data_IF_012513205700
#
_entry.id   IF_012513205700
#
_cell.length_a   1.000
_cell.length_b   1.000
_cell.length_c   1.000
_cell.angle_alpha   90.00
_cell.angle_beta   90.00
_cell.angle_gamma   90.00
#
_symmetry.space_group_name_H-M   'P 1'
#
loop_
_entity.id
_entity.type
_entity.pdbx_description
1 polymer ?
#
# COMPACT_ATOMS: atom_id res chain seq x y z
N UNK A 1 -24.04 -32.13 -36.54
CA UNK A 1 -23.53 -32.37 -35.00
C UNK A 1 -22.61 -31.89 -34.87
N UNK A 2 -21.44 -31.85 -36.11
CA UNK A 2 -19.87 -31.32 -36.11
C UNK A 2 -19.50 -30.10 -36.15
N UNK A 3 -20.39 -29.20 -37.22
CA UNK A 3 -20.31 -27.93 -37.41
C UNK A 3 -20.18 -26.97 -36.80
N UNK A 4 -21.43 -26.96 -35.45
CA UNK A 4 -21.81 -26.59 -34.34
C UNK A 4 -20.98 -26.73 -33.52
N UNK A 5 -20.37 -27.63 -33.29
CA UNK A 5 -19.13 -27.82 -31.77
C UNK A 5 -17.55 -26.82 -32.63
N UNK A 6 -17.77 -27.07 -33.94
CA UNK A 6 -16.15 -26.28 -34.63
C UNK A 6 -16.65 -24.99 -34.37
N UNK A 7 -17.28 -24.58 -34.23
CA UNK A 7 -17.97 -22.69 -34.31
C UNK A 7 -17.40 -22.09 -32.38
N UNK A 8 -18.08 -23.03 -31.58
CA UNK A 8 -18.44 -23.01 -30.09
C UNK A 8 -16.85 -23.38 -29.62
N UNK A 9 -15.81 -24.15 -30.43
CA UNK A 9 -14.75 -24.05 -29.95
C UNK A 9 -13.62 -22.93 -30.33
N UNK A 10 -14.04 -22.66 -31.49
CA UNK A 10 -13.14 -21.34 -31.97
C UNK A 10 -13.26 -19.80 -30.80
N UNK A 11 -15.02 -19.14 -30.70
CA UNK A 11 -15.42 -18.77 -29.82
C UNK A 11 -14.64 -18.76 -28.77
N UNK A 12 -14.34 -20.37 -27.85
CA UNK A 12 -13.91 -20.15 -27.02
C UNK A 12 -12.29 -19.86 -27.05
N UNK A 13 -11.76 -20.51 -27.80
CA UNK A 13 -10.04 -19.86 -27.91
C UNK A 13 -9.93 -18.60 -27.90
N UNK A 14 -11.09 -17.91 -28.74
CA UNK A 14 -11.28 -16.07 -29.10
C UNK A 14 -11.03 -15.71 -27.58
N UNK A 15 -12.21 -16.10 -26.44
CA UNK A 15 -12.31 -15.68 -25.87
C UNK A 15 -10.93 -15.73 -24.55
N UNK A 16 -10.80 -17.24 -24.51
CA UNK A 16 -9.60 -16.78 -23.41
C UNK A 16 -8.20 -16.27 -24.33
N UNK A 17 -8.24 -15.80 -25.32
CA UNK A 17 -7.12 -15.08 -25.75
C UNK A 17 -7.15 -13.46 -25.23
N UNK A 18 -8.64 -12.82 -25.20
CA UNK A 18 -8.99 -11.76 -25.16
C UNK A 18 -8.64 -11.64 -23.58
N UNK A 19 -9.57 -12.84 -22.75
CA UNK A 19 -9.26 -12.49 -21.35
C UNK A 19 -7.92 -12.50 -20.75
N UNK A 20 -6.59 -13.42 -21.28
CA UNK A 20 -5.42 -13.66 -20.67
C UNK A 20 -4.98 -12.30 -21.46
N UNK A 21 -4.93 -11.35 -22.42
CA UNK A 21 -4.15 -9.73 -22.44
C UNK A 21 -4.52 -9.28 -21.68
N UNK A 22 -6.04 -8.94 -21.43
CA UNK A 22 -6.33 -8.53 -20.11
C UNK A 22 -6.24 -8.96 -19.18
N UNK A 23 -5.75 -9.78 -18.84
CA UNK A 23 -4.89 -10.38 -17.38
C UNK A 23 -3.73 -9.60 -17.71
N UNK A 24 -3.25 -9.94 -18.36
CA UNK A 24 -2.01 -9.28 -18.68
C UNK A 24 -1.74 -8.23 -18.44
N UNK A 25 -2.54 -7.08 -18.95
CA UNK A 25 -2.46 -5.39 -18.51
C UNK A 25 -3.28 -5.17 -17.21
N UNK A 26 -3.60 -6.29 -16.31
CA UNK A 26 -4.26 -5.79 -15.19
C UNK A 26 -3.43 -6.47 -14.45
N UNK A 27 -2.31 -6.94 -14.76
CA UNK A 27 -1.20 -7.69 -13.86
C UNK A 27 -2.13 -8.90 -13.12
N UNK A 28 -3.08 -9.57 -13.42
CA UNK A 28 -4.15 -10.80 -12.71
C UNK A 28 -3.55 -12.19 -12.83
N UNK A 29 -2.85 -12.41 -12.49
CA UNK A 29 -2.24 -13.52 -12.73
C UNK A 29 -2.96 -14.51 -11.82
N UNK A 30 -3.97 -15.53 -12.15
CA UNK A 30 -4.14 -16.86 -12.03
C UNK A 30 -2.84 -17.85 -12.74
N UNK A 31 -2.03 -18.54 -11.86
CA UNK A 31 -0.95 -19.44 -12.40
C UNK A 31 0.22 -18.26 -12.29
N UNK A 32 0.54 -17.51 -11.45
CA UNK A 32 2.01 -16.90 -11.53
C UNK A 32 3.34 -17.51 -11.69
N UNK A 33 4.09 -17.95 -12.67
CA UNK A 33 5.11 -18.58 -12.80
C UNK A 33 5.84 -18.38 -11.07
N UNK A 34 6.70 -19.31 -10.68
CA UNK A 34 7.44 -18.96 -9.44
C UNK A 34 8.30 -17.73 -9.59
N UNK A 35 7.77 -16.51 -8.97
CA UNK A 35 8.07 -15.07 -8.73
C UNK A 35 9.30 -15.82 -7.77
N UNK A 36 10.41 -15.51 -7.74
CA UNK A 36 12.08 -16.00 -6.91
C UNK A 36 11.25 -15.27 -5.07
N UNK A 37 10.98 -16.62 -4.37
CA UNK A 37 11.12 -16.56 -3.28
C UNK A 37 11.61 -15.76 -2.28
N UNK A 38 12.52 -14.51 -2.82
CA UNK A 38 13.08 -13.39 -2.13
C UNK A 38 12.16 -13.03 -1.40
N UNK A 39 11.93 -12.91 -0.65
CA UNK A 39 11.03 -12.48 1.08
C UNK A 39 11.53 -10.80 1.06
N UNK A 40 10.14 -10.33 0.80
CA UNK A 40 10.34 -8.74 1.10
C UNK A 40 11.41 -8.40 2.55
N UNK A 41 12.26 -7.90 2.78
CA UNK A 41 12.60 -7.63 3.79
C UNK A 41 11.65 -6.47 4.87
N UNK A 42 11.27 -7.35 5.95
CA UNK A 42 10.50 -5.84 7.06
C UNK A 42 10.78 -4.58 6.98
N UNK A 43 10.45 -3.37 6.88
CA UNK A 43 10.78 -2.19 6.80
C UNK A 43 11.17 -1.92 8.33
N UNK A 44 11.82 -0.96 8.78
CA UNK A 44 12.28 -0.34 10.66
C UNK A 44 11.01 0.26 10.86
N UNK A 45 10.46 0.03 12.16
CA UNK A 45 9.53 0.49 12.97
C UNK A 45 10.12 2.18 13.60
N UNK A 46 8.98 2.96 13.28
CA UNK A 46 9.18 4.15 13.37
C UNK A 46 8.25 4.49 14.73
N UNK A 47 9.74 4.73 15.67
CA UNK A 47 8.66 4.89 17.33
C UNK A 47 9.04 6.66 17.76
N UNK A 48 8.94 7.49 17.34
CA UNK A 48 8.52 8.63 17.51
C UNK A 48 9.94 9.56 18.08
N UNK A 49 11.12 9.55 17.67
CA UNK A 49 12.13 10.01 17.80
C UNK A 49 12.16 11.07 16.94
N UNK A 50 12.18 12.37 17.76
CA UNK A 50 12.20 14.00 16.96
C UNK A 50 12.56 13.95 16.40
N UNK A 51 13.70 13.60 15.21
CA UNK A 51 14.70 13.12 14.15
C UNK A 51 13.90 12.71 12.76
N UNK A 52 13.97 14.43 12.21
CA UNK A 52 13.22 14.41 10.79
C UNK A 52 13.78 13.74 9.83
N UNK A 53 15.00 12.92 9.94
CA UNK A 53 15.79 11.91 9.60
C UNK A 53 15.03 10.65 9.62
N UNK A 54 14.83 10.31 10.90
CA UNK A 54 14.79 9.04 10.82
C UNK A 54 12.89 9.28 10.33
N UNK A 55 12.25 9.75 10.58
CA UNK A 55 10.64 9.75 9.62
C UNK A 55 11.07 9.73 8.57
N UNK A 56 12.08 10.80 7.79
CA UNK A 56 11.59 10.59 6.30
C UNK A 56 12.69 9.19 5.62
N UNK A 57 13.51 9.03 6.40
CA UNK A 57 13.91 6.95 6.29
C UNK A 57 12.38 6.06 6.01
N UNK A 58 11.75 6.45 6.99
CA UNK A 58 11.00 5.31 7.32
C UNK A 58 9.60 5.71 6.20
N UNK A 59 9.08 6.63 6.15
CA UNK A 59 8.05 6.78 4.78
C UNK A 59 9.29 6.37 3.54
N UNK A 60 10.40 6.81 3.16
CA UNK A 60 10.93 5.95 2.32
C UNK A 60 10.74 4.44 2.03
N UNK A 61 11.19 3.99 3.13
CA UNK A 61 11.51 2.62 3.20
C UNK A 61 9.65 1.96 3.45
N UNK A 62 8.65 2.62 3.41
CA UNK A 62 7.59 2.37 3.26
C UNK A 62 7.05 2.35 2.06
N UNK A 63 7.56 3.24 1.37
CA UNK A 63 7.56 3.91 -0.15
C UNK A 63 7.93 2.38 -1.00
N UNK A 64 9.23 1.65 -0.52
CA UNK A 64 9.97 1.33 -0.70
C UNK A 64 9.52 -0.49 -1.00
N UNK A 65 8.81 -0.67 0.50
CA UNK A 65 8.33 -1.71 0.45
C UNK A 65 6.80 -2.10 0.04
N UNK A 66 6.04 -0.91 -0.30
CA UNK A 66 4.81 -1.38 -0.43
C UNK A 66 5.28 -2.02 -2.01
N UNK A 67 6.12 -1.25 -3.00
CA UNK A 67 6.38 -1.23 -4.38
C UNK A 67 6.89 -3.01 -4.43
N UNK A 68 7.84 -3.36 -3.64
CA UNK A 68 8.41 -4.65 -3.91
C UNK A 68 7.54 -5.80 -3.29
N UNK A 69 6.52 -5.19 -2.33
CA UNK A 69 5.19 -6.12 -1.60
C UNK A 69 3.94 -6.56 -2.66
N UNK A 70 4.35 -5.17 -3.39
CA UNK A 70 2.87 -5.29 -4.51
C UNK A 70 1.27 -4.67 -3.60
N UNK A 71 1.70 -3.79 -2.62
CA UNK A 71 1.06 -3.95 -1.33
C UNK A 71 -0.16 -2.45 -2.30
N UNK A 72 -1.70 -2.63 -2.16
CA UNK A 72 -2.35 -1.44 -3.05
C UNK A 72 -2.43 -0.54 -2.05
N UNK A 73 -2.67 0.65 -2.97
CA UNK A 73 -2.65 1.73 -1.97
C UNK A 73 -4.10 2.06 -1.26
N UNK A 74 -4.80 1.57 -0.96
CA UNK A 74 -5.98 1.49 -0.05
C UNK A 74 -5.53 0.87 1.08
N UNK A 75 -4.39 0.09 1.33
CA UNK A 75 -4.20 -0.88 2.50
C UNK A 75 -2.59 0.02 3.11
N UNK A 76 -1.90 0.92 2.66
CA UNK A 76 -0.45 1.45 2.62
C UNK A 76 -1.21 2.35 3.86
N UNK A 77 -1.85 2.83 4.11
CA UNK A 77 -2.11 3.56 5.64
C UNK A 77 -2.36 2.68 6.40
N UNK A 78 -3.05 1.47 6.38
CA UNK A 78 -3.70 0.69 7.43
C UNK A 78 -1.82 -0.21 7.60
N UNK A 79 -1.10 -0.36 6.41
CA UNK A 79 0.01 -1.36 6.89
C UNK A 79 0.91 -0.32 7.40
N UNK A 80 1.32 0.97 6.88
CA UNK A 80 2.23 2.09 7.62
C UNK A 80 1.64 2.08 9.50
N UNK A 81 0.24 2.14 9.50
CA UNK A 81 0.19 1.69 11.27
C UNK A 81 0.60 1.19 11.98
N UNK A 82 0.81 -0.33 11.44
CA UNK A 82 1.40 -1.16 11.95
C UNK A 82 2.50 -1.09 12.32
N UNK A 83 3.66 -0.38 11.50
CA UNK A 83 4.74 0.00 11.95
C UNK A 83 5.54 1.05 13.15
N UNK A 84 4.21 1.83 12.90
CA UNK A 84 4.13 2.77 14.40
C UNK A 84 4.61 2.10 15.50
N UNK A 85 5.62 2.77 16.57
CA UNK A 85 5.89 2.35 17.60
C UNK A 85 5.33 3.15 18.75
N UNK A 86 5.53 2.63 20.29
CA UNK A 86 5.71 3.86 21.18
C UNK A 86 5.35 4.83 21.03
N UNK A 87 5.54 6.04 21.51
CA UNK A 87 4.37 7.24 21.42
C UNK A 87 3.52 7.16 19.72
N UNK A 88 4.72 7.18 18.46
CA UNK A 88 3.80 6.82 17.58
C UNK A 88 2.72 6.21 17.22
N UNK A 89 2.67 5.12 17.78
CA UNK A 89 1.80 4.22 18.17
C UNK A 89 0.48 4.59 18.65
N UNK A 90 0.70 5.26 19.97
CA UNK A 90 -0.54 5.55 20.89
C UNK A 90 -1.20 7.21 20.09
N UNK A 91 -0.04 8.06 19.34
CA UNK A 91 -1.14 9.16 18.25
C UNK A 91 -1.82 8.62 17.22
N UNK A 92 -1.73 7.79 16.50
CA UNK A 92 -2.52 6.99 15.74
C UNK A 92 -4.35 6.73 16.01
N UNK A 93 -4.52 6.28 16.98
CA UNK A 93 -5.75 6.10 17.79
C UNK A 93 -6.49 7.93 18.34
N UNK A 94 -5.52 8.13 18.78
CA UNK A 94 -6.18 9.39 19.09
C UNK A 94 -6.28 10.80 18.14
N UNK A 95 -5.40 10.41 16.75
CA UNK A 95 -5.64 11.25 15.32
C UNK A 95 -6.59 10.58 14.35
N UNK A 96 -7.35 9.41 14.91
CA UNK A 96 -8.46 8.30 14.34
C UNK A 96 -9.41 9.40 14.28
N UNK A 97 -10.03 9.65 16.25
CA UNK A 97 -11.10 10.10 16.92
C UNK A 97 -11.05 11.47 16.57
N UNK A 98 -10.12 12.73 16.53
CA UNK A 98 -9.80 13.65 16.65
C UNK A 98 -10.80 14.12 14.57
N UNK A 99 -10.55 12.93 13.98
CA UNK A 99 -11.25 13.15 12.02
C UNK A 99 -12.37 13.95 12.60
N UNK A 100 -13.42 12.89 13.45
CA UNK A 100 -14.71 12.96 13.72
C UNK A 100 -15.17 14.57 14.77
N UNK A 101 -14.21 15.11 15.36
CA UNK A 101 -14.47 16.58 15.82
C UNK A 101 -13.51 17.53 16.36
N UNK A 102 -12.59 17.47 15.04
CA UNK A 102 -11.77 18.73 14.37
C UNK A 102 -12.08 18.50 12.93
N UNK A 103 -12.65 19.69 12.37
CA UNK A 103 -12.58 19.33 11.11
C UNK A 103 -11.08 19.27 9.98
N UNK A 104 -10.80 17.80 10.47
CA UNK A 104 -9.13 17.30 9.79
C UNK A 104 -9.26 16.76 8.33
N UNK A 105 -9.01 16.74 7.47
CA UNK A 105 -8.83 16.33 6.52
C UNK A 105 -8.51 14.16 7.09
N UNK A 106 -9.41 13.61 6.81
CA UNK A 106 -9.05 11.81 6.56
C UNK A 106 -7.84 11.50 6.36
N UNK A 107 -7.24 10.88 6.51
CA UNK A 107 -6.08 10.07 6.61
C UNK A 107 -6.52 8.57 6.30
N UNK A 108 -6.65 8.88 4.66
CA UNK A 108 -6.86 8.00 3.69
C UNK A 108 -5.96 7.61 2.60
N UNK A 109 -5.37 8.53 2.44
CA UNK A 109 -4.25 8.71 1.54
C UNK A 109 -3.00 9.06 2.21
N UNK A 110 -1.55 8.08 1.68
CA UNK A 110 -0.27 7.65 1.97
C UNK A 110 0.35 9.14 2.39
N UNK A 111 0.05 10.38 1.04
CA UNK A 111 0.49 11.98 1.61
C UNK A 111 0.00 12.69 2.66
N UNK A 112 -1.14 12.27 2.83
CA UNK A 112 -2.10 12.86 4.35
C UNK A 112 -1.44 12.67 5.44
N UNK A 113 -1.29 11.16 5.62
CA UNK A 113 -0.78 10.50 6.38
C UNK A 113 0.98 11.27 6.66
N UNK A 114 1.72 10.92 5.71
CA UNK A 114 3.18 11.60 5.45
C UNK A 114 2.80 12.69 6.37
N UNK A 115 2.16 13.91 5.87
CA UNK A 115 1.98 15.39 5.79
C UNK A 115 1.77 15.52 7.81
N UNK A 116 0.66 14.17 8.48
CA UNK A 116 0.45 14.76 9.48
C UNK A 116 1.32 14.23 10.42
N UNK A 117 2.01 12.95 10.20
CA UNK A 117 3.54 12.73 10.73
C UNK A 117 4.44 13.28 10.68
N UNK A 118 4.68 14.78 9.83
CA UNK A 118 5.47 15.76 9.95
C UNK A 118 5.19 16.47 10.86
N UNK A 119 3.99 16.69 10.51
CA UNK A 119 3.49 17.77 11.60
C UNK A 119 3.31 17.24 13.28
N UNK A 120 3.19 16.48 13.71
CA UNK A 120 2.95 15.31 14.53
C UNK A 120 4.46 15.30 15.67
N UNK A 121 5.63 14.81 14.51
CA UNK A 121 6.63 14.35 15.16
C UNK A 121 7.88 15.03 14.65
N UNK A 122 7.90 16.76 13.78
CA UNK A 122 8.72 17.21 13.22
C UNK A 122 8.97 18.21 14.53
N UNK A 123 10.38 18.73 15.40
CA UNK A 123 9.98 19.53 16.46
C UNK A 123 9.61 21.05 15.73
N UNK A 124 8.24 21.51 16.16
CA UNK A 124 8.26 23.02 15.94
C UNK A 124 9.39 23.37 16.43
N UNK A 125 10.13 24.57 15.13
CA UNK A 125 11.43 24.90 15.69
C UNK A 125 10.83 26.29 16.44
N UNK A 126 10.51 26.30 17.43
CA UNK A 126 10.06 27.20 18.62
C UNK A 126 11.58 27.72 18.85
N UNK A 127 12.08 28.56 18.30
CA UNK A 127 13.05 29.59 18.95
C UNK A 127 12.68 30.37 19.79
#
# INVERSE_FOLDING_TARGET
MSVLTDVVDVKIDSLQTEVNLLRLMVGWEEDCAPMSKVKVPDPKPFCSARSAKELENFCWDMEIYFQAARILEVEEVSITSMYLTEDAKLWWPTRLSDDASTNRDKIEMRDILKKELKDQFFPCNTS
#
